data_IF_225220470419
#
_entry.id   IF_225220470419
#
_cell.length_a   1.000
_cell.length_b   1.000
_cell.length_c   1.000
_cell.angle_alpha   90.00
_cell.angle_beta   90.00
_cell.angle_gamma   90.00
#
_symmetry.space_group_name_H-M   'P 1'
#
loop_
_entity.id
_entity.type
_entity.pdbx_description
1 polymer ?
#
# COMPACT_ATOMS: atom_id res chain seq x y z
N UNK A 1 12.85 -16.51 -45.47
CA UNK A 1 13.83 -15.98 -44.80
C UNK A 1 14.58 -16.59 -43.61
N UNK A 2 15.47 -17.09 -43.69
CA UNK A 2 16.39 -17.81 -42.26
C UNK A 2 16.66 -16.60 -41.36
N UNK A 3 16.65 -17.30 -40.47
CA UNK A 3 17.28 -16.40 -38.81
C UNK A 3 18.72 -15.89 -39.04
N UNK A 4 18.99 -16.50 -39.76
CA UNK A 4 21.22 -15.96 -40.06
C UNK A 4 20.86 -15.19 -41.04
N UNK A 5 19.87 -14.65 -41.74
CA UNK A 5 19.66 -13.45 -42.53
C UNK A 5 19.31 -11.90 -41.51
N UNK A 6 19.15 -11.84 -40.37
CA UNK A 6 18.56 -10.98 -39.62
C UNK A 6 19.68 -10.46 -39.02
N UNK A 7 20.69 -9.73 -39.73
CA UNK A 7 22.03 -8.53 -39.20
C UNK A 7 21.16 -7.96 -38.51
N UNK A 8 22.01 -7.98 -37.04
CA UNK A 8 21.16 -6.91 -35.55
C UNK A 8 21.27 -5.48 -35.90
N UNK A 9 20.47 -5.05 -35.53
CA UNK A 9 20.35 -3.56 -36.20
C UNK A 9 20.96 -2.70 -34.86
N UNK A 10 22.08 -1.66 -35.28
CA UNK A 10 22.19 -0.68 -34.49
C UNK A 10 21.22 0.01 -33.67
N UNK A 11 21.61 0.07 -32.31
CA UNK A 11 19.99 0.49 -31.44
C UNK A 11 20.27 2.50 -32.01
N UNK A 12 19.26 2.71 -32.75
CA UNK A 12 19.05 3.80 -32.97
C UNK A 12 18.10 5.30 -32.46
N UNK A 13 17.57 4.70 -31.12
CA UNK A 13 16.18 5.06 -30.46
C UNK A 13 17.45 5.87 -29.33
N UNK A 14 17.19 6.55 -28.70
CA UNK A 14 17.49 7.42 -27.78
C UNK A 14 17.81 6.60 -26.16
N UNK A 15 18.93 6.69 -25.76
CA UNK A 15 19.10 5.59 -24.48
C UNK A 15 18.10 6.55 -23.49
N UNK A 16 17.66 5.27 -21.93
CA UNK A 16 16.85 6.01 -21.18
C UNK A 16 18.05 6.14 -19.90
N UNK A 17 17.49 7.56 -19.75
CA UNK A 17 18.75 7.74 -18.77
C UNK A 17 18.63 7.30 -17.32
N UNK A 18 19.89 7.15 -16.53
CA UNK A 18 19.85 6.36 -15.23
C UNK A 18 18.83 6.50 -14.10
N UNK A 19 18.70 7.75 -13.86
CA UNK A 19 17.87 8.16 -13.15
C UNK A 19 16.25 7.56 -13.12
N UNK A 20 15.62 7.52 -14.63
CA UNK A 20 14.60 6.52 -15.00
C UNK A 20 14.59 5.54 -15.55
N UNK A 21 15.55 4.58 -15.66
CA UNK A 21 15.64 3.08 -15.53
C UNK A 21 14.91 2.07 -14.72
N UNK A 22 14.49 2.56 -13.98
CA UNK A 22 13.74 1.57 -13.07
C UNK A 22 12.39 2.18 -13.31
N UNK A 23 12.02 2.92 -13.91
CA UNK A 23 10.73 3.10 -14.54
C UNK A 23 9.91 2.08 -16.02
N UNK A 24 11.62 1.46 -16.31
CA UNK A 24 11.12 0.70 -17.51
C UNK A 24 10.51 -0.58 -16.66
N UNK A 25 11.35 -1.55 -15.76
CA UNK A 25 10.53 -2.42 -14.46
C UNK A 25 9.00 -1.92 -14.40
N UNK A 26 8.92 -0.85 -13.82
CA UNK A 26 7.00 -0.42 -13.07
C UNK A 26 6.83 -0.63 -14.51
N UNK A 27 6.88 -0.04 -15.25
CA UNK A 27 6.27 0.06 -16.81
C UNK A 27 5.58 -1.42 -17.32
N UNK A 28 6.08 -2.10 -17.10
CA UNK A 28 6.25 -3.75 -17.81
C UNK A 28 5.10 -4.46 -16.81
N UNK A 29 5.66 -4.31 -15.46
CA UNK A 29 5.22 -5.14 -14.01
C UNK A 29 3.57 -4.62 -13.84
N UNK A 30 3.53 -3.19 -14.58
CA UNK A 30 1.67 -2.43 -14.04
C UNK A 30 1.06 -3.07 -15.13
N UNK A 31 1.73 -3.29 -16.53
CA UNK A 31 1.06 -3.68 -17.71
C UNK A 31 0.80 -5.26 -17.38
N UNK A 32 1.49 -6.11 -17.07
CA UNK A 32 1.52 -7.48 -16.70
C UNK A 32 0.27 -7.40 -15.63
N UNK A 33 0.17 -6.55 -14.45
CA UNK A 33 -1.05 -6.87 -13.46
C UNK A 33 -2.34 -6.86 -13.80
N UNK A 34 -2.38 -5.94 -14.88
CA UNK A 34 -3.57 -5.31 -15.34
C UNK A 34 -4.12 -6.16 -17.08
N UNK A 35 -3.18 -7.01 -17.17
CA UNK A 35 -3.81 -7.81 -17.89
C UNK A 35 -4.66 -9.00 -17.84
N UNK A 36 -4.60 -9.14 -16.32
CA UNK A 36 -5.69 -9.87 -15.71
C UNK A 36 -7.34 -9.23 -15.35
N UNK A 37 -8.21 -9.62 -16.33
CA UNK A 37 -9.60 -8.43 -16.39
C UNK A 37 -9.99 -9.03 -14.92
N UNK A 38 -9.81 -10.67 -14.19
CA UNK A 38 -9.96 -10.43 -12.66
C UNK A 38 -9.78 -9.68 -11.73
N UNK A 39 -8.61 -9.61 -11.61
CA UNK A 39 -7.70 -8.05 -10.96
C UNK A 39 -8.43 -7.10 -11.39
N UNK A 40 -8.47 -7.18 -12.82
CA UNK A 40 -9.03 -4.97 -12.87
C UNK A 40 -10.05 -4.92 -12.50
N UNK A 41 -11.44 -6.25 -12.48
CA UNK A 41 -12.48 -6.07 -11.53
C UNK A 41 -12.29 -6.02 -10.21
N UNK A 42 -11.91 -6.93 -9.45
CA UNK A 42 -11.19 -6.64 -7.99
C UNK A 42 -10.63 -4.93 -7.59
N UNK A 43 -10.01 -4.60 -8.39
CA UNK A 43 -9.35 -3.51 -8.36
C UNK A 43 -10.62 -2.24 -8.35
N UNK A 44 -11.18 -2.30 -9.39
CA UNK A 44 -12.27 -1.40 -9.57
C UNK A 44 -13.33 -1.53 -8.29
N UNK A 45 -13.77 -2.88 -8.05
CA UNK A 45 -14.34 -2.76 -6.71
C UNK A 45 -13.85 -2.31 -5.31
N UNK A 46 -12.63 -1.56 -5.15
CA UNK A 46 -11.58 -1.60 -4.05
C UNK A 46 -12.02 0.21 -4.18
N UNK A 47 -12.47 0.84 -5.34
CA UNK A 47 -12.88 1.99 -5.63
C UNK A 47 -14.36 2.61 -4.65
N UNK A 48 -15.41 1.45 -4.99
CA UNK A 48 -16.69 1.71 -4.18
C UNK A 48 -16.88 2.21 -3.33
N UNK A 49 -15.58 1.58 -1.97
CA UNK A 49 -16.14 2.21 -0.73
C UNK A 49 -15.91 4.30 -0.66
N UNK A 50 -14.65 4.64 -1.92
CA UNK A 50 -14.50 5.77 -2.13
C UNK A 50 -15.52 6.66 -2.85
N UNK A 51 -16.03 5.75 -3.49
CA UNK A 51 -17.38 6.59 -4.31
C UNK A 51 -18.20 6.79 -3.22
N UNK A 52 -18.51 5.61 -2.68
CA UNK A 52 -19.70 5.86 -1.95
C UNK A 52 -19.27 7.14 -0.56
N UNK A 53 -18.10 7.29 -0.28
CA UNK A 53 -17.97 8.35 0.90
C UNK A 53 -17.85 9.70 -0.16
N UNK A 54 -17.47 9.69 -1.35
CA UNK A 54 -17.97 11.12 -2.24
C UNK A 54 -19.39 11.57 -2.23
N UNK A 55 -20.25 10.44 -2.52
CA UNK A 55 -21.75 10.47 -2.50
C UNK A 55 -22.30 11.18 -0.74
N UNK A 56 -21.62 10.21 -0.13
CA UNK A 56 -22.03 10.74 1.46
C UNK A 56 -22.00 12.16 1.57
N UNK A 57 -20.80 12.34 1.51
CA UNK A 57 -20.28 14.15 1.40
C UNK A 57 -21.16 15.04 0.50
N UNK A 58 -21.62 14.66 -0.53
CA UNK A 58 -22.34 15.27 -1.47
C UNK A 58 -23.59 15.09 -0.88
N UNK A 59 -24.27 13.97 -0.52
CA UNK A 59 -26.02 14.19 -0.41
C UNK A 59 -25.63 14.84 1.45
N UNK A 60 -24.44 15.29 2.16
CA UNK A 60 -25.04 15.61 3.53
C UNK A 60 -25.03 17.47 3.33
N UNK A 61 -24.52 17.71 2.17
CA UNK A 61 -24.86 19.42 1.77
C UNK A 61 -26.08 19.23 1.00
N UNK A 62 -27.05 18.52 0.38
CA UNK A 62 -27.76 18.24 -0.60
C UNK A 62 -28.95 17.84 -0.02
N UNK A 63 -29.73 18.24 0.94
CA UNK A 63 -30.57 17.79 1.95
C UNK A 63 -31.96 17.57 1.04
N UNK A 64 -32.38 18.65 0.31
CA UNK A 64 -33.85 18.61 -0.07
C UNK A 64 -33.86 17.17 -1.14
N UNK A 65 -33.12 16.73 -1.61
CA UNK A 65 -33.50 15.28 -2.06
C UNK A 65 -33.74 14.25 -1.65
N UNK A 66 -32.42 14.32 0.22
CA UNK A 66 -33.03 13.17 0.69
C UNK A 66 -34.30 13.64 1.56
N UNK A 67 -35.12 14.65 1.90
CA UNK A 67 -36.51 14.95 1.90
C UNK A 67 -37.15 13.57 1.95
N UNK A 68 -37.27 13.57 0.68
CA UNK A 68 -37.84 12.30 0.28
C UNK A 68 -37.93 10.81 0.59
N UNK A 69 -36.93 10.84 1.83
CA UNK A 69 -36.68 9.60 2.20
C UNK A 69 -36.71 9.71 3.68
N UNK A 70 -37.72 9.44 4.50
CA UNK A 70 -37.75 9.22 5.56
C UNK A 70 -36.82 8.63 6.32
N UNK A 71 -36.31 8.97 7.64
CA UNK A 71 -34.96 8.31 7.95
C UNK A 71 -33.45 8.68 7.39
N UNK A 72 -33.72 8.53 6.19
CA UNK A 72 -32.01 8.68 5.80
C UNK A 72 -31.10 9.62 5.69
N UNK A 73 -31.84 11.28 6.03
CA UNK A 73 -30.89 12.41 5.91
C UNK A 73 -30.38 12.45 7.09
N UNK A 74 -30.81 12.29 8.32
CA UNK A 74 -29.77 12.31 9.89
C UNK A 74 -28.84 11.44 9.71
N UNK A 75 -28.74 10.48 8.97
CA UNK A 75 -27.66 9.11 8.84
C UNK A 75 -26.50 10.28 7.82
N UNK A 76 -26.64 10.92 6.59
CA UNK A 76 -25.99 11.58 5.79
C UNK A 76 -25.47 13.15 6.75
N UNK A 77 -26.99 13.60 6.98
CA UNK A 77 -25.98 14.64 8.00
C UNK A 77 -25.17 14.65 8.55
N UNK A 78 -24.98 13.74 9.79
CA UNK A 78 -23.71 13.28 9.99
C UNK A 78 -22.40 12.71 9.26
N UNK A 79 -22.56 12.34 7.99
CA UNK A 79 -21.18 11.81 7.58
C UNK A 79 -20.15 12.31 7.52
N UNK A 80 -20.15 14.00 7.34
CA UNK A 80 -18.53 14.04 7.62
C UNK A 80 -17.64 14.03 9.16
N UNK A 81 -18.45 13.81 10.31
CA UNK A 81 -18.02 13.14 11.19
C UNK A 81 -17.15 11.93 11.65
N UNK A 82 -17.86 11.31 10.96
CA UNK A 82 -17.26 9.78 10.98
C UNK A 82 -16.87 8.95 9.47
N UNK A 83 -17.37 9.84 8.29
CA UNK A 83 -17.07 8.96 7.29
C UNK A 83 -15.46 9.30 6.92
N UNK A 84 -14.11 9.73 7.37
CA UNK A 84 -12.97 10.01 6.69
C UNK A 84 -12.02 8.61 7.91
N UNK A 85 -12.67 8.84 9.12
CA UNK A 85 -11.68 7.41 9.68
C UNK A 85 -12.38 6.30 9.56
N UNK A 86 -13.80 6.14 9.30
CA UNK A 86 -14.25 4.86 8.63
C UNK A 86 -14.10 4.30 6.83
N UNK A 87 -13.73 5.69 6.41
CA UNK A 87 -13.22 5.56 4.80
C UNK A 87 -11.81 4.68 4.49
N UNK A 88 -10.53 5.39 5.64
CA UNK A 88 -9.46 4.84 5.73
C UNK A 88 -8.78 3.70 6.23
N UNK A 89 -9.93 3.30 7.47
CA UNK A 89 -9.82 2.06 7.67
C UNK A 89 -10.18 1.08 6.62
N UNK A 90 -11.65 0.82 5.73
CA UNK A 90 -11.98 0.30 5.07
C UNK A 90 -11.21 0.45 3.61
N UNK A 91 -10.16 1.23 3.19
CA UNK A 91 -9.51 0.87 2.15
C UNK A 91 -7.85 0.46 2.26
N UNK A 92 -7.80 0.09 3.41
CA UNK A 92 -6.70 -0.49 3.99
C UNK A 92 -6.65 -1.67 3.28
N UNK A 93 -7.70 -2.57 3.83
CA UNK A 93 -7.81 -4.05 3.79
C UNK A 93 -7.91 -4.41 2.30
N UNK A 94 -9.37 -3.72 1.66
CA UNK A 94 -8.90 -4.10 0.03
C UNK A 94 -7.51 -3.64 -0.80
N UNK A 95 -6.91 -2.77 -0.37
CA UNK A 95 -5.53 -2.57 -0.42
C UNK A 95 -4.41 -3.13 -0.32
N UNK A 96 -4.68 -3.94 0.82
CA UNK A 96 -4.24 -4.86 1.41
C UNK A 96 -4.17 -6.30 0.50
N UNK A 97 -5.08 -6.55 0.08
CA UNK A 97 -5.27 -7.67 -0.90
C UNK A 97 -4.67 -7.31 -1.96
N UNK A 98 -5.14 -6.16 -2.44
CA UNK A 98 -4.20 -5.92 -3.93
C UNK A 98 -2.97 -5.93 -4.28
N UNK A 99 -2.11 -5.68 -2.96
CA UNK A 99 -0.61 -6.06 -2.81
C UNK A 99 -0.20 -7.11 -2.62
N UNK A 100 -1.33 -7.89 -1.67
CA UNK A 100 -0.91 -9.59 -1.70
C UNK A 100 -0.98 -10.51 -2.59
N UNK A 101 -1.98 -9.83 -3.84
CA UNK A 101 -2.19 -10.50 -4.86
C UNK A 101 -1.22 -10.18 -5.88
N UNK A 102 -0.67 -8.69 -5.82
CA UNK A 102 0.06 -8.30 -7.01
C UNK A 102 1.78 -8.55 -7.15
N UNK A 103 1.69 -7.92 -5.38
CA UNK A 103 3.54 -8.06 -5.16
C UNK A 103 4.24 -9.11 -5.38
N UNK A 104 3.80 -10.47 -4.96
CA UNK A 104 4.60 -11.38 -4.62
C UNK A 104 4.91 -12.00 -6.21
N UNK A 105 4.13 -12.06 -7.02
CA UNK A 105 4.68 -12.60 -8.66
C UNK A 105 5.99 -11.46 -9.28
N UNK A 106 5.80 -10.22 -8.77
CA UNK A 106 6.86 -8.97 -9.07
C UNK A 106 8.51 -9.76 -8.67
N UNK A 107 8.88 -10.63 -7.80
CA UNK A 107 9.84 -10.87 -7.61
C UNK A 107 10.05 -12.07 -7.83
N UNK A 108 9.12 -13.22 -7.25
CA UNK A 108 9.14 -14.28 -6.93
C UNK A 108 9.17 -14.89 -8.38
N UNK A 109 8.66 -14.11 -9.49
CA UNK A 109 8.64 -14.72 -10.65
C UNK A 109 10.76 -14.51 -11.46
N UNK A 110 10.78 -13.48 -11.21
CA UNK A 110 12.19 -13.54 -11.32
C UNK A 110 13.06 -14.27 -11.03
N UNK A 111 13.02 -14.68 -9.48
CA UNK A 111 14.09 -15.20 -9.24
C UNK A 111 14.20 -17.18 -9.78
N UNK A 112 12.42 -17.36 -9.70
CA UNK A 112 12.16 -18.69 -9.63
C UNK A 112 12.31 -19.09 -11.35
N UNK A 113 12.37 -18.20 -12.14
CA UNK A 113 12.77 -18.14 -13.97
C UNK A 113 14.38 -17.78 -14.14
N UNK A 114 14.70 -17.13 -12.79
CA UNK A 114 16.73 -17.09 -13.08
C UNK A 114 16.73 -15.69 -13.78
N UNK A 115 15.52 -15.15 -13.92
CA UNK A 115 15.43 -13.96 -14.83
C UNK A 115 16.48 -12.33 -14.06
N UNK A 116 16.57 -12.77 -12.44
CA UNK A 116 17.18 -11.79 -11.77
C UNK A 116 18.73 -11.63 -12.22
N UNK A 117 19.58 -12.58 -12.55
CA UNK A 117 20.68 -12.70 -12.90
C UNK A 117 20.92 -11.70 -14.13
N UNK A 118 20.05 -12.09 -14.94
CA UNK A 118 20.22 -11.45 -16.26
C UNK A 118 19.88 -10.11 -16.05
N UNK A 119 18.49 -9.48 -15.66
CA UNK A 119 18.86 -8.20 -14.99
C UNK A 119 19.76 -7.39 -14.33
N UNK A 120 19.98 -7.73 -13.31
CA UNK A 120 21.03 -7.08 -12.69
C UNK A 120 22.61 -7.41 -13.33
N UNK A 121 22.93 -8.37 -14.76
CA UNK A 121 24.24 -8.44 -15.10
C UNK A 121 23.88 -6.90 -15.98
N UNK A 122 22.67 -6.23 -15.93
CA UNK A 122 22.97 -4.99 -17.20
C UNK A 122 22.96 -4.16 -16.47
N UNK A 123 22.46 -2.65 -16.50
CA UNK A 123 22.92 -1.63 -15.88
C UNK A 123 21.86 -1.06 -15.11
N UNK A 124 21.38 -2.26 -14.66
CA UNK A 124 20.12 -2.27 -13.24
C UNK A 124 20.33 -2.49 -12.55
N UNK A 125 20.79 -1.49 -11.33
CA UNK A 125 21.72 -1.89 -10.01
C UNK A 125 20.39 -2.61 -8.90
N UNK A 126 20.75 -3.52 -7.79
CA UNK A 126 19.85 -3.75 -6.67
C UNK A 126 19.11 -2.92 -6.01
N UNK A 127 19.33 -1.41 -6.29
CA UNK A 127 18.77 -0.39 -5.98
C UNK A 127 17.47 -0.29 -6.63
N UNK A 128 17.99 0.42 -7.82
CA UNK A 128 17.35 0.45 -8.95
C UNK A 128 16.11 -0.98 -9.37
N UNK A 129 16.57 -2.50 -9.04
CA UNK A 129 15.42 -2.96 -9.15
C UNK A 129 14.54 -3.25 -7.53
N UNK A 130 14.95 -2.55 -6.49
CA UNK A 130 14.18 -2.63 -5.53
C UNK A 130 13.05 -1.76 -6.02
N UNK A 131 13.49 -0.30 -6.30
CA UNK A 131 12.96 0.60 -6.18
C UNK A 131 11.65 0.46 -7.75
N UNK A 132 12.55 0.24 -8.65
CA UNK A 132 11.50 -0.26 -9.61
C UNK A 132 9.94 -0.85 -9.08
N UNK A 133 10.14 -2.08 -8.28
CA UNK A 133 9.13 -2.94 -8.12
C UNK A 133 8.50 -2.13 -6.72
N UNK A 134 9.04 -1.46 -6.00
CA UNK A 134 8.66 -0.22 -5.04
C UNK A 134 7.41 0.41 -5.38
N UNK A 135 7.65 1.16 -6.24
CA UNK A 135 6.88 2.22 -7.24
C UNK A 135 5.64 1.21 -8.56
N UNK A 136 6.12 -0.05 -8.34
CA UNK A 136 4.75 -0.42 -8.95
C UNK A 136 3.44 -0.77 -7.74
N UNK A 137 4.16 -1.45 -7.00
CA UNK A 137 3.22 -1.18 -5.52
C UNK A 137 2.60 -0.18 -5.19
N UNK A 138 3.51 1.07 -5.13
CA UNK A 138 3.19 2.51 -4.51
C UNK A 138 1.72 3.02 -5.24
N UNK A 139 2.28 2.52 -7.43
CA UNK A 139 1.66 3.52 -8.22
C UNK A 139 0.25 2.66 -8.46
N UNK A 140 -0.01 1.33 -7.63
CA UNK A 140 -1.15 0.42 -7.86
C UNK A 140 -1.66 0.72 -6.46
N UNK A 141 -1.18 0.98 -5.62
CA UNK A 141 -2.14 1.43 -3.81
C UNK A 141 -2.91 2.76 -4.36
N UNK A 142 -2.00 3.90 -4.64
CA UNK A 142 -2.23 5.54 -4.07
C UNK A 142 -4.07 5.41 -4.95
N UNK A 143 -4.05 5.04 -6.13
CA UNK A 143 -5.72 5.85 -6.66
C UNK A 143 -6.64 5.05 -5.93
N UNK A 144 -6.41 3.83 -5.09
CA UNK A 144 -7.69 3.19 -4.28
C UNK A 144 -7.21 3.66 -2.42
N UNK A 145 -6.48 4.21 -2.26
CA UNK A 145 -6.54 4.92 -0.78
C UNK A 145 -6.42 6.21 -0.66
N UNK A 146 -5.12 7.29 -0.94
CA UNK A 146 -4.88 8.24 0.03
C UNK A 146 -5.47 9.83 -1.33
N UNK A 147 -5.57 9.17 -2.49
CA UNK A 147 -5.98 10.46 -3.41
C UNK A 147 -7.44 9.95 -3.73
N UNK A 148 -8.02 9.21 -3.59
CA UNK A 148 -10.01 9.23 -3.21
C UNK A 148 -9.79 9.51 -1.60
N UNK A 149 -9.25 9.41 -1.00
CA UNK A 149 -9.89 10.15 0.07
C UNK A 149 -9.46 11.16 0.29
N UNK A 150 -8.35 12.07 0.37
CA UNK A 150 -7.79 13.06 -0.80
C UNK A 150 -8.81 13.85 -1.22
N UNK A 151 -9.73 13.33 -2.76
CA UNK A 151 -10.89 14.19 -3.19
C UNK A 151 -12.20 13.79 -2.29
N UNK A 152 -12.17 13.17 -1.53
CA UNK A 152 -13.27 13.09 -0.28
C UNK A 152 -13.17 14.70 0.47
N UNK A 153 -11.88 14.65 1.01
CA UNK A 153 -11.61 15.72 1.68
C UNK A 153 -11.92 17.15 0.86
N UNK A 154 -11.38 16.95 -0.33
CA UNK A 154 -11.60 18.18 -0.71
C UNK A 154 -12.64 18.95 -1.60
N UNK A 155 -13.34 17.64 -1.44
CA UNK A 155 -15.03 18.02 -2.00
C UNK A 155 -15.92 18.45 -0.68
N UNK A 156 -15.09 18.25 0.57
CA UNK A 156 -15.99 18.09 1.84
C UNK A 156 -15.38 19.72 2.21
N UNK A 157 -13.80 19.99 2.15
CA UNK A 157 -13.90 21.60 1.96
C UNK A 157 -14.49 22.19 1.06
N UNK A 158 -14.33 22.42 -0.15
CA UNK A 158 -15.02 22.93 -0.89
C UNK A 158 -16.76 23.15 -0.60
N UNK A 159 -17.53 22.37 -0.02
CA UNK A 159 -18.64 22.63 0.35
C UNK A 159 -19.16 22.91 1.79
N UNK A 160 -18.24 22.84 2.54
CA UNK A 160 -18.36 22.91 4.38
C UNK A 160 -17.53 24.96 4.35
N UNK A 161 -16.66 25.01 3.76
CA UNK A 161 -15.96 26.23 3.41
C UNK A 161 -14.64 26.17 4.11
N UNK A 162 -14.00 27.55 4.16
CA UNK A 162 -12.72 27.73 4.51
C UNK A 162 -12.07 27.42 6.28
N UNK A 163 -13.43 27.67 6.82
CA UNK A 163 -13.08 27.67 7.88
C UNK A 163 -12.82 26.27 8.79
N UNK A 164 -13.77 25.38 8.16
CA UNK A 164 -13.71 24.17 8.48
C UNK A 164 -12.99 23.39 7.99
N UNK A 165 -12.36 23.76 6.81
CA UNK A 165 -11.23 23.43 6.07
C UNK A 165 -9.97 23.51 6.92
N UNK A 166 -9.70 24.58 7.76
CA UNK A 166 -8.74 25.32 8.43
C UNK A 166 -8.72 24.61 9.57
N UNK A 167 -9.69 23.98 10.43
CA UNK A 167 -10.14 23.79 11.22
C UNK A 167 -9.31 21.88 11.24
N UNK A 168 -9.56 21.19 9.80
CA UNK A 168 -9.85 20.04 9.88
C UNK A 168 -8.72 19.60 8.82
N UNK A 169 -7.46 20.50 8.88
CA UNK A 169 -6.89 20.50 7.07
C UNK A 169 -5.70 18.74 7.80
N UNK A 170 -5.90 18.50 9.58
CA UNK A 170 -5.55 17.27 9.93
C UNK A 170 -5.65 15.75 9.47
N UNK A 171 -6.66 16.24 8.73
CA UNK A 171 -7.71 15.06 7.99
C UNK A 171 -6.96 14.52 6.50
N UNK A 172 -6.24 15.55 6.07
CA UNK A 172 -6.42 15.40 4.80
C UNK A 172 -4.38 14.75 5.18
N UNK A 173 -3.78 15.69 6.15
CA UNK A 173 -2.64 15.24 6.60
C UNK A 173 -2.26 13.26 6.92
N UNK A 174 -3.78 13.18 7.81
CA UNK A 174 -3.67 11.88 8.22
C UNK A 174 -4.15 10.35 6.92
N UNK A 175 -4.69 11.43 6.17
CA UNK A 175 -5.30 10.39 5.04
C UNK A 175 -3.77 10.08 4.39
N UNK A 176 -2.87 11.25 3.91
CA UNK A 176 -1.83 11.33 3.00
C UNK A 176 -0.60 10.53 4.04
N UNK A 177 -0.34 11.06 4.59
CA UNK A 177 0.66 10.37 5.91
C UNK A 177 0.36 8.90 6.59
N UNK A 178 -0.95 8.75 6.87
CA UNK A 178 -1.33 7.37 7.03
C UNK A 178 -1.21 6.21 5.94
N UNK A 179 -1.82 6.34 4.76
CA UNK A 179 -1.61 5.57 3.67
C UNK A 179 -0.20 5.44 3.13
N UNK A 180 0.46 6.41 3.33
CA UNK A 180 2.10 6.69 2.97
C UNK A 180 3.09 5.58 3.33
N UNK A 181 2.56 6.04 5.05
CA UNK A 181 2.96 5.06 5.99
C UNK A 181 2.73 3.46 6.00
N UNK A 182 1.88 3.28 5.26
CA UNK A 182 1.13 1.95 5.61
C UNK A 182 1.35 0.90 4.38
N UNK A 183 1.34 1.81 2.79
CA UNK A 183 1.92 1.31 1.82
C UNK A 183 3.52 1.52 1.90
N UNK A 184 4.18 1.94 2.11
CA UNK A 184 5.32 1.38 2.43
C UNK A 184 5.93 0.73 3.23
N UNK A 185 5.26 0.27 4.38
CA UNK A 185 5.30 -1.01 5.48
C UNK A 185 4.61 -2.39 4.60
N UNK A 186 3.81 -2.15 3.96
CA UNK A 186 3.30 -3.34 3.23
C UNK A 186 4.02 -3.90 2.48
N UNK A 187 4.40 -2.81 1.19
CA UNK A 187 5.29 -3.01 0.53
C UNK A 187 6.65 -3.61 0.49
N UNK A 188 6.96 -3.16 1.60
CA UNK A 188 8.70 -3.52 2.22
C UNK A 188 8.62 -5.15 2.66
N UNK A 189 7.23 -5.37 3.32
CA UNK A 189 6.69 -6.73 4.10
C UNK A 189 6.68 -7.58 2.73
N UNK A 190 5.95 -7.63 1.69
CA UNK A 190 5.39 -8.22 0.40
C UNK A 190 6.98 -8.27 -0.37
N UNK A 191 7.54 -7.74 -0.50
CA UNK A 191 8.89 -7.56 -1.64
C UNK A 191 9.90 -8.66 -0.87
N UNK A 192 10.14 -8.20 0.34
CA UNK A 192 10.95 -9.22 1.22
C UNK A 192 10.58 -10.81 1.35
N UNK A 193 9.00 -10.98 1.31
CA UNK A 193 8.26 -12.27 1.43
C UNK A 193 8.81 -13.16 0.02
N UNK A 194 8.50 -12.32 -0.78
CA UNK A 194 8.55 -12.44 -2.12
C UNK A 194 10.01 -12.84 -2.40
N UNK A 195 10.87 -12.11 -2.13
CA UNK A 195 12.45 -12.49 -2.36
C UNK A 195 12.79 -14.06 -1.76
N UNK A 196 12.24 -14.53 -0.67
CA UNK A 196 12.39 -16.01 0.00
C UNK A 196 11.63 -17.24 -0.81
N UNK A 197 10.09 -16.73 -1.03
CA UNK A 197 9.44 -17.74 -1.27
C UNK A 197 9.05 -17.91 -2.79
N UNK A 198 9.59 -18.83 -3.52
CA UNK A 198 10.00 -18.96 -4.83
C UNK A 198 8.21 -18.77 -5.81
N UNK A 199 7.04 -19.39 -5.14
CA UNK A 199 5.86 -19.57 -5.19
C UNK A 199 4.91 -18.56 -4.88
N UNK A 200 4.43 -17.43 -5.47
CA UNK A 200 3.48 -16.27 -5.04
C UNK A 200 2.60 -16.78 -4.48
N UNK A 201 1.39 -18.21 -4.72
CA UNK A 201 0.79 -18.35 -3.54
C UNK A 201 0.90 -18.24 -2.27
N UNK A 202 2.36 -19.18 -2.21
CA UNK A 202 2.59 -19.46 -0.91
C UNK A 202 3.07 -18.09 -0.08
N UNK A 203 3.93 -17.24 -1.05
CA UNK A 203 3.80 -15.92 -0.77
C UNK A 203 2.78 -15.12 0.07
N UNK A 204 1.44 -14.97 -1.00
CA UNK A 204 0.38 -14.49 -0.42
C UNK A 204 0.07 -15.28 1.12
N UNK A 205 0.19 -16.32 0.79
CA UNK A 205 -0.56 -17.11 2.29
C UNK A 205 0.58 -16.52 3.76
N UNK A 206 1.75 -16.71 2.97
CA UNK A 206 2.89 -16.40 4.32
C UNK A 206 2.65 -14.35 4.58
N UNK A 207 2.39 -13.90 3.74
CA UNK A 207 1.95 -12.47 3.94
C UNK A 207 0.36 -12.59 5.07
N UNK A 208 -0.53 -13.24 4.12
CA UNK A 208 -1.48 -12.61 5.51
C UNK A 208 -1.38 -13.41 6.73
N UNK A 209 -0.51 -14.67 6.98
CA UNK A 209 0.39 -15.25 8.31
C UNK A 209 0.54 -14.06 9.48
N UNK A 210 1.67 -13.30 8.74
CA UNK A 210 2.82 -12.36 9.15
C UNK A 210 1.75 -11.96 10.06
N UNK A 211 0.79 -11.27 9.31
CA UNK A 211 -0.18 -10.16 10.28
C UNK A 211 -1.19 -10.57 11.24
N UNK A 212 -1.75 -12.04 11.04
CA UNK A 212 -2.56 -12.41 11.92
C UNK A 212 -1.68 -13.09 13.41
N UNK A 213 -0.24 -14.10 12.97
CA UNK A 213 0.31 -13.97 13.88
C UNK A 213 1.02 -13.26 14.77
N UNK A 214 1.93 -11.94 14.49
CA UNK A 214 1.63 -10.76 14.90
C UNK A 214 1.05 -10.42 16.12
N UNK A 215 -0.62 -10.36 15.06
CA UNK A 215 -1.34 -10.02 16.25
C UNK A 215 -1.74 -10.68 17.62
N UNK A 216 -1.63 -12.45 17.06
CA UNK A 216 -1.46 -12.94 18.21
C UNK A 216 -0.76 -12.78 19.09
N UNK A 217 0.58 -13.25 18.58
CA UNK A 217 1.74 -12.99 19.59
C UNK A 217 2.27 -11.63 20.68
N UNK A 218 1.30 -10.38 19.83
CA UNK A 218 1.62 -9.38 20.48
C UNK A 218 0.21 -9.35 22.04
N UNK A 219 -0.81 -9.64 21.59
CA UNK A 219 -1.87 -9.97 22.33
C UNK A 219 -1.69 -11.03 23.63
N UNK A 220 -1.05 -12.01 23.15
CA UNK A 220 -0.47 -13.31 24.37
C UNK A 220 0.52 -12.83 25.09
N UNK A 221 1.21 -12.03 24.91
CA UNK A 221 2.28 -10.95 25.18
C UNK A 221 2.09 -10.20 25.92
N UNK A 222 1.05 -9.40 25.79
CA UNK A 222 0.15 -8.39 26.89
C UNK A 222 -0.56 -9.04 28.06
N UNK A 223 -0.95 -10.48 27.79
CA UNK A 223 -1.74 -11.23 28.89
C UNK A 223 -0.80 -11.66 29.61
N UNK A 224 0.44 -12.46 29.14
CA UNK A 224 1.26 -13.01 30.20
C UNK A 224 1.93 -11.96 30.56
N UNK A 225 2.54 -10.64 30.33
CA UNK A 225 3.08 -9.82 31.15
C UNK A 225 2.57 -8.48 31.39
N UNK A 226 0.96 -8.63 31.79
CA UNK A 226 0.34 -7.98 32.00
C UNK A 226 0.96 -6.07 31.50
N UNK A 227 1.49 -6.11 30.69
CA UNK A 227 1.52 -4.97 29.91
C UNK A 227 1.53 -4.29 28.38
N UNK A 228 1.68 -3.74 28.12
CA UNK A 228 1.62 -3.07 26.42
C UNK A 228 2.63 -3.46 25.51
N UNK A 229 3.89 -3.96 26.27
CA UNK A 229 4.97 -4.66 25.64
C UNK A 229 4.87 -5.26 24.30
N UNK A 230 4.07 -6.33 24.11
CA UNK A 230 3.58 -6.79 23.06
C UNK A 230 3.04 -6.21 21.82
N UNK A 231 2.68 -4.98 22.40
CA UNK A 231 2.34 -3.77 21.06
C UNK A 231 2.95 -4.09 20.11
N UNK A 232 4.40 -3.47 20.57
CA UNK A 232 5.63 -3.61 19.45
C UNK A 232 5.93 -4.60 18.48
N UNK A 233 5.24 -6.23 18.80
CA UNK A 233 4.96 -7.60 18.00
C UNK A 233 3.59 -7.23 17.08
N UNK A 234 2.54 -6.23 17.70
CA UNK A 234 1.42 -5.97 16.90
C UNK A 234 1.88 -5.35 15.97
N UNK A 235 1.79 -5.73 14.83
CA UNK A 235 2.02 -4.63 13.26
C UNK A 235 1.09 -3.60 12.97
N UNK A 236 -0.66 -4.38 13.28
CA UNK A 236 -1.58 -3.94 12.61
C UNK A 236 -2.12 -2.78 13.65
N UNK A 237 -1.74 -3.05 15.08
CA UNK A 237 -2.11 -1.78 16.27
C UNK A 237 -1.19 -0.61 16.15
N UNK A 238 0.50 -0.97 15.55
CA UNK A 238 1.74 -0.01 15.16
C UNK A 238 0.86 0.89 14.44
N UNK A 239 0.43 0.16 13.24
CA UNK A 239 -0.02 1.26 11.94
C UNK A 239 -1.28 2.13 12.27
N UNK A 240 -2.09 1.31 12.83
CA UNK A 240 -3.95 2.11 13.24
C UNK A 240 -3.17 2.84 14.31
N UNK A 241 -2.53 2.84 15.72
CA UNK A 241 -2.12 3.84 16.30
C UNK A 241 -1.18 4.77 16.11
N UNK A 242 -0.58 4.69 14.81
CA UNK A 242 0.18 6.20 14.17
C UNK A 242 -0.82 7.39 13.04
N UNK A 243 -1.47 6.46 12.77
CA UNK A 243 -2.60 6.59 12.26
C UNK A 243 -3.66 7.47 12.83
N UNK A 244 -4.30 6.76 13.51
CA UNK A 244 -5.11 7.39 14.39
C UNK A 244 -5.21 8.42 15.60
N UNK A 245 -3.60 8.31 15.88
CA UNK A 245 -3.62 10.05 16.07
C UNK A 245 -3.16 11.06 15.11
N UNK A 246 -2.99 11.32 13.80
CA UNK A 246 -3.13 11.97 13.12
C UNK A 246 -4.35 12.46 12.91
N UNK A 247 -5.65 11.67 13.02
CA UNK A 247 -7.25 12.09 13.31
C UNK A 247 -7.57 12.40 14.55
N UNK A 248 -6.22 12.39 15.25
CA UNK A 248 -6.98 12.99 16.63
C UNK A 248 -7.86 11.83 17.98
N UNK A 249 -7.51 10.46 17.42
CA UNK A 249 -8.55 9.44 17.68
C UNK A 249 -7.59 9.15 18.88
N UNK A 250 -8.24 8.00 19.64
CA UNK A 250 -7.24 7.43 20.73
C UNK A 250 -6.73 6.27 20.31
N UNK A 251 -5.39 6.05 20.28
CA UNK A 251 -4.71 5.08 19.37
C UNK A 251 -5.03 3.37 20.15
N UNK A 252 -5.19 2.24 19.40
CA UNK A 252 -5.43 1.30 20.42
C UNK A 252 -4.48 0.83 20.89
N UNK A 253 -2.93 1.13 20.42
CA UNK A 253 -1.81 0.43 21.56
C UNK A 253 -2.01 1.15 22.34
N UNK A 254 -1.15 0.49 23.74
CA UNK A 254 -1.37 0.89 25.16
C UNK A 254 0.40 1.68 25.00
N UNK A 255 1.22 1.71 24.05
CA UNK A 255 2.49 2.20 23.89
C UNK A 255 2.46 3.71 23.43
N UNK A 256 3.51 4.29 23.64
CA UNK A 256 3.40 5.94 23.36
C UNK A 256 4.03 6.04 21.94
N UNK A 257 3.67 7.01 21.35
CA UNK A 257 3.62 7.11 20.18
C UNK A 257 4.61 6.97 19.15
N UNK A 258 6.10 7.92 19.75
CA UNK A 258 7.47 7.28 19.71
C UNK A 258 7.91 5.49 19.11
N UNK A 259 7.08 4.90 19.97
CA UNK A 259 7.39 3.26 20.25
C UNK A 259 6.74 2.55 19.21
N UNK A 260 5.65 3.31 18.65
CA UNK A 260 4.98 2.69 17.55
C UNK A 260 5.10 3.14 16.02
N UNK A 261 6.11 3.91 16.08
CA UNK A 261 6.48 4.19 14.88
C UNK A 261 8.06 3.92 14.97
N UNK A 262 8.51 3.90 15.68
CA UNK A 262 9.93 2.87 16.14
C UNK A 262 9.63 1.03 15.44
N UNK A 263 8.63 0.74 16.34
CA UNK A 263 7.74 -0.52 15.21
C UNK A 263 7.65 -0.67 13.47
N UNK A 264 7.70 0.46 13.32
CA UNK A 264 7.20 0.86 12.16
C UNK A 264 8.78 0.50 11.44
N UNK A 265 9.43 1.73 11.57
CA UNK A 265 10.83 1.57 10.95
C UNK A 265 11.40 0.56 11.06
N UNK A 266 11.22 0.15 12.24
CA UNK A 266 11.98 -1.25 12.37
C UNK A 266 11.74 -2.45 11.39
N UNK A 267 10.61 -2.75 11.36
CA UNK A 267 10.24 -3.72 10.57
C UNK A 267 10.41 -3.44 8.95
N UNK A 268 10.46 -1.92 8.50
CA UNK A 268 11.05 -1.52 7.24
C UNK A 268 12.23 -1.55 6.89
N UNK A 269 13.53 -1.72 8.00
CA UNK A 269 14.44 -2.21 7.85
C UNK A 269 14.75 -3.47 7.90
N UNK A 270 14.08 -4.12 8.53
CA UNK A 270 14.22 -5.86 9.11
C UNK A 270 13.74 -5.97 7.49
N UNK A 271 12.72 -6.29 7.03
CA UNK A 271 12.79 -6.29 5.70
C UNK A 271 13.22 -6.12 4.78
N UNK A 272 13.74 -4.69 4.69
CA UNK A 272 14.54 -3.95 3.61
C UNK A 272 16.01 -4.85 3.76
N UNK A 273 16.67 -5.45 4.70
CA UNK A 273 17.82 -5.82 5.31
C UNK A 273 17.71 -7.28 4.72
N UNK A 274 16.15 -7.86 5.35
CA UNK A 274 16.29 -9.23 4.23
C UNK A 274 15.92 -9.64 2.88
N UNK A 275 15.70 -8.54 2.45
CA UNK A 275 15.27 -8.61 1.06
C UNK A 275 17.11 -8.12 0.09
N UNK A 276 17.36 -7.70 0.96
CA UNK A 276 18.94 -7.23 0.57
C UNK A 276 19.68 -8.44 0.34
N UNK A 277 19.68 -9.04 1.61
CA UNK A 277 20.74 -10.29 1.67
C UNK A 277 20.51 -11.61 0.64
N UNK A 278 18.80 -11.72 0.21
CA UNK A 278 18.45 -12.34 -0.83
C UNK A 278 18.84 -11.88 -1.94
N UNK A 279 18.67 -10.74 -2.46
CA UNK A 279 19.13 -10.27 -3.60
C UNK A 279 20.99 -10.67 -3.86
N UNK A 280 21.33 -10.02 -3.02
CA UNK A 280 23.04 -10.77 -2.80
C UNK A 280 23.42 -12.21 -3.09
N UNK A 281 22.68 -12.89 -2.40
CA UNK A 281 22.87 -14.25 -3.14
C UNK A 281 22.90 -14.77 -4.60
N UNK A 282 22.07 -13.72 -5.40
CA UNK A 282 21.17 -14.36 -6.39
C UNK A 282 22.43 -13.57 -7.57
N UNK A 283 22.80 -12.15 -7.12
CA UNK A 283 23.41 -11.38 -7.51
C UNK A 283 25.05 -11.95 -7.96
N UNK A 284 25.74 -12.57 -6.96
CA UNK A 284 26.83 -13.15 -7.15
C UNK A 284 27.51 -13.92 -7.67
N UNK A 285 26.52 -14.86 -8.32
CA UNK A 285 26.82 -15.97 -8.74
C UNK A 285 27.22 -15.22 -10.57
N UNK A 286 28.81 -14.72 -10.50
CA UNK A 286 29.29 -14.32 -11.53
C UNK A 286 29.83 -15.69 -12.10
#
# INVERSE_FOLDING_TARGET
MVVRDRAWGAWEGSVTPASRRFLVLTRYALKDVFESRVFLAFYILCLIPSAAALLAIYFSHNTQFLEQFAGIDSWFAKAPNWIFLHLFGWQAMPAFLVAVIATPPLIAADIGNNALQVILARPIGRREYVLGKMVVVFLLLSPITWIPGLLTFGLQAILAGGQWTAENLRIAVAFFVGHVVWILVVTMLCLAVSAWIRLAAFSRGALLAIFIISAVAGRLVNTVTRSSIGDLLHLSRAIESVVLRFFGAAPPSGLPSPANWLTLVMVVLGALWVLNLRLRAVGEIK
#
